data_IF_570714946184
#
_entry.id   IF_570714946184
#
_cell.length_a   1.000
_cell.length_b   1.000
_cell.length_c   1.000
_cell.angle_alpha   90.00
_cell.angle_beta   90.00
_cell.angle_gamma   90.00
#
_symmetry.space_group_name_H-M   'P 1'
#
loop_
_entity.id
_entity.type
_entity.pdbx_description
1 polymer ?
#
# COMPACT_ATOMS: atom_id res chain seq x y z
N UNK A 1 57.15 -94.92 -101.22
CA UNK A 1 58.21 -93.56 -100.05
C UNK A 1 56.86 -92.21 -100.33
N UNK A 2 56.87 -91.82 -101.42
CA UNK A 2 56.18 -90.51 -101.72
C UNK A 2 54.43 -89.49 -101.31
N UNK A 3 53.92 -91.24 -101.35
CA UNK A 3 52.48 -91.51 -100.63
C UNK A 3 52.66 -91.61 -99.32
N UNK A 4 53.37 -92.09 -98.25
CA UNK A 4 53.37 -92.04 -97.23
C UNK A 4 53.86 -90.81 -96.45
N UNK A 5 54.41 -89.99 -97.47
CA UNK A 5 55.32 -88.67 -96.58
C UNK A 5 54.18 -87.70 -96.55
N UNK A 6 53.27 -87.60 -97.62
CA UNK A 6 51.92 -86.97 -97.99
C UNK A 6 50.77 -87.05 -96.91
N UNK A 7 50.63 -88.74 -96.50
CA UNK A 7 49.45 -88.69 -95.37
C UNK A 7 49.80 -88.07 -94.19
N UNK A 8 51.67 -88.45 -93.81
CA UNK A 8 51.99 -87.93 -92.57
C UNK A 8 51.83 -86.47 -92.59
N UNK A 9 52.38 -85.64 -93.53
CA UNK A 9 52.48 -83.84 -93.42
C UNK A 9 50.68 -83.61 -93.40
N UNK A 10 49.86 -84.57 -94.03
CA UNK A 10 48.05 -83.91 -94.12
C UNK A 10 47.67 -84.38 -92.39
N UNK A 11 48.08 -85.76 -92.19
CA UNK A 11 47.93 -86.02 -90.57
C UNK A 11 48.26 -84.49 -89.62
N UNK A 12 49.77 -84.35 -89.85
CA UNK A 12 50.28 -83.80 -88.92
C UNK A 12 49.83 -82.03 -89.49
N UNK A 13 49.17 -81.41 -90.46
CA UNK A 13 48.64 -80.26 -90.93
C UNK A 13 47.30 -80.39 -89.91
N UNK A 14 46.39 -81.62 -90.10
CA UNK A 14 45.17 -81.76 -89.23
C UNK A 14 45.15 -81.26 -88.04
N UNK A 15 45.92 -82.09 -87.26
CA UNK A 15 46.56 -82.10 -85.59
C UNK A 15 47.00 -80.95 -85.05
N UNK A 16 47.74 -80.04 -86.19
CA UNK A 16 48.27 -78.44 -85.64
C UNK A 16 46.87 -77.59 -85.82
N UNK A 17 46.10 -77.85 -86.91
CA UNK A 17 44.86 -76.89 -86.97
C UNK A 17 43.78 -77.29 -86.57
N UNK A 18 43.93 -78.88 -85.77
CA UNK A 18 42.75 -78.60 -84.56
C UNK A 18 43.23 -78.34 -83.50
N UNK A 19 44.77 -78.23 -83.11
CA UNK A 19 45.48 -77.54 -81.46
C UNK A 19 45.31 -76.45 -81.73
N UNK A 20 45.02 -75.56 -83.09
CA UNK A 20 44.88 -74.46 -82.89
C UNK A 20 43.84 -74.07 -82.94
N UNK A 21 42.43 -74.54 -83.52
CA UNK A 21 41.31 -74.39 -83.02
C UNK A 21 41.22 -74.24 -81.99
N UNK A 22 41.20 -76.12 -81.02
CA UNK A 22 41.04 -75.78 -79.31
C UNK A 22 41.46 -74.54 -79.00
N UNK A 23 42.74 -74.31 -79.17
CA UNK A 23 43.71 -73.05 -78.53
C UNK A 23 42.79 -71.94 -78.57
N UNK A 24 41.86 -71.41 -79.99
CA UNK A 24 41.41 -70.20 -80.22
C UNK A 24 40.03 -70.28 -79.39
N UNK A 25 39.45 -71.99 -79.63
CA UNK A 25 38.38 -72.08 -78.79
C UNK A 25 37.95 -72.03 -77.39
N UNK A 26 39.11 -72.48 -76.54
CA UNK A 26 39.45 -72.16 -75.68
C UNK A 26 39.69 -70.73 -74.93
N UNK A 27 40.36 -69.70 -75.83
CA UNK A 27 40.54 -68.42 -75.21
C UNK A 27 39.25 -67.96 -75.60
N UNK A 28 38.49 -68.07 -76.31
CA UNK A 28 36.98 -67.77 -76.87
C UNK A 28 36.25 -67.99 -75.25
N UNK A 29 36.22 -69.11 -75.10
CA UNK A 29 35.33 -69.39 -73.94
C UNK A 29 36.23 -68.68 -72.51
N UNK A 30 36.88 -68.47 -72.18
CA UNK A 30 37.79 -67.89 -71.18
C UNK A 30 36.83 -66.24 -71.02
N UNK A 31 37.40 -65.23 -72.52
CA UNK A 31 36.76 -64.25 -72.81
C UNK A 31 35.53 -64.10 -72.41
N UNK A 32 35.07 -64.68 -73.23
CA UNK A 32 33.29 -65.12 -72.95
C UNK A 32 33.00 -65.20 -71.49
N UNK A 33 33.06 -65.58 -70.57
CA UNK A 33 33.83 -66.35 -68.82
C UNK A 33 33.94 -64.69 -68.37
N UNK A 34 34.92 -64.47 -68.75
CA UNK A 34 35.11 -62.63 -68.37
C UNK A 34 34.48 -61.79 -68.59
N UNK A 35 33.69 -61.54 -69.66
CA UNK A 35 32.67 -61.05 -70.13
C UNK A 35 31.24 -60.94 -69.37
N UNK A 36 31.10 -62.44 -69.24
CA UNK A 36 29.75 -62.38 -68.00
C UNK A 36 30.02 -62.11 -67.36
N UNK A 37 31.73 -62.09 -66.08
CA UNK A 37 31.57 -61.94 -64.88
C UNK A 37 31.61 -60.58 -64.95
N UNK A 38 32.30 -59.58 -65.75
CA UNK A 38 32.43 -57.89 -65.57
C UNK A 38 30.88 -57.94 -65.96
N UNK A 39 30.23 -58.43 -66.95
CA UNK A 39 28.49 -57.35 -67.29
C UNK A 39 27.89 -58.19 -65.65
N UNK A 40 28.00 -59.07 -64.77
CA UNK A 40 27.32 -59.03 -63.85
C UNK A 40 27.87 -58.30 -63.25
N UNK A 41 28.86 -57.43 -62.82
CA UNK A 41 29.99 -56.73 -61.97
C UNK A 41 29.36 -55.34 -62.07
N UNK A 42 29.11 -54.97 -63.44
CA UNK A 42 28.39 -53.61 -64.28
C UNK A 42 26.87 -53.43 -63.52
N UNK A 43 26.65 -54.80 -63.95
CA UNK A 43 25.11 -54.84 -63.26
C UNK A 43 24.83 -54.60 -61.82
N UNK A 44 25.84 -55.35 -61.20
CA UNK A 44 25.53 -54.92 -59.73
C UNK A 44 26.55 -53.25 -59.07
N UNK A 45 26.94 -53.22 -59.45
CA UNK A 45 27.27 -51.51 -59.37
C UNK A 45 26.28 -50.98 -59.83
N UNK A 46 25.71 -50.93 -61.04
CA UNK A 46 24.23 -50.28 -61.01
C UNK A 46 22.98 -50.10 -59.90
N UNK A 47 22.81 -50.98 -59.57
CA UNK A 47 21.89 -51.31 -58.73
C UNK A 47 22.59 -50.44 -57.38
N UNK A 48 23.69 -50.87 -56.72
CA UNK A 48 24.69 -50.00 -55.84
C UNK A 48 24.13 -48.65 -55.65
N UNK A 49 24.50 -48.44 -56.82
CA UNK A 49 24.72 -46.82 -57.26
C UNK A 49 23.17 -45.88 -57.51
N UNK A 50 22.19 -46.69 -57.81
CA UNK A 50 20.60 -47.01 -57.56
C UNK A 50 20.31 -46.61 -56.33
N UNK A 51 20.73 -47.63 -55.26
CA UNK A 51 20.13 -47.65 -54.09
C UNK A 51 21.10 -46.11 -53.21
N UNK A 52 22.05 -46.24 -53.44
CA UNK A 52 22.91 -45.01 -52.78
C UNK A 52 22.09 -43.70 -53.54
N UNK A 53 21.81 -43.41 -54.95
CA UNK A 53 20.84 -42.34 -55.19
C UNK A 53 19.71 -41.99 -54.41
N UNK A 54 19.10 -43.11 -54.06
CA UNK A 54 17.55 -43.61 -53.19
C UNK A 54 18.18 -42.53 -51.64
N UNK A 55 18.91 -43.34 -51.14
CA UNK A 55 19.62 -42.67 -49.81
C UNK A 55 20.05 -41.27 -49.90
N UNK A 56 20.30 -40.60 -50.58
CA UNK A 56 20.84 -39.54 -51.15
C UNK A 56 19.49 -38.68 -50.91
N UNK A 57 18.97 -39.19 -51.85
CA UNK A 57 17.41 -37.75 -52.06
C UNK A 57 16.43 -38.14 -51.02
N UNK A 58 16.17 -39.16 -49.59
CA UNK A 58 15.81 -39.37 -48.57
C UNK A 58 16.79 -38.28 -47.51
N UNK A 59 18.09 -38.60 -47.47
CA UNK A 59 18.89 -37.73 -46.41
C UNK A 59 18.43 -36.42 -46.95
N UNK A 60 18.76 -35.20 -48.11
CA UNK A 60 18.20 -34.54 -48.48
C UNK A 60 16.83 -34.08 -48.02
N UNK A 61 15.99 -34.94 -47.97
CA UNK A 61 14.65 -34.47 -47.65
C UNK A 61 14.15 -34.55 -45.77
N UNK A 62 15.08 -35.38 -45.14
CA UNK A 62 15.37 -35.12 -44.20
C UNK A 62 16.10 -34.31 -43.39
N UNK A 63 17.01 -33.64 -44.15
CA UNK A 63 17.96 -32.34 -43.87
C UNK A 63 16.97 -30.97 -44.10
N UNK A 64 16.05 -31.00 -45.48
CA UNK A 64 15.26 -29.88 -45.55
C UNK A 64 13.63 -30.01 -44.67
N UNK A 65 13.28 -31.00 -43.76
CA UNK A 65 12.88 -30.92 -42.75
C UNK A 65 13.19 -30.54 -41.68
N UNK A 66 14.75 -31.01 -41.31
CA UNK A 66 14.75 -30.61 -40.00
C UNK A 66 14.99 -28.76 -39.87
N UNK A 67 15.53 -28.31 -41.18
CA UNK A 67 15.85 -27.13 -41.32
C UNK A 67 14.92 -26.25 -41.02
N UNK A 68 13.54 -26.84 -41.56
CA UNK A 68 12.09 -26.08 -41.84
C UNK A 68 11.48 -26.24 -39.94
N UNK A 69 11.85 -27.52 -39.07
CA UNK A 69 11.72 -27.77 -37.52
C UNK A 69 12.48 -26.34 -37.16
N UNK A 70 14.02 -26.23 -37.47
CA UNK A 70 14.53 -25.61 -36.60
C UNK A 70 14.09 -24.07 -37.09
N UNK A 71 13.66 -23.65 -38.10
CA UNK A 71 13.13 -22.25 -38.11
C UNK A 71 11.83 -22.02 -37.50
N UNK A 72 10.98 -23.07 -37.15
CA UNK A 72 9.39 -23.03 -36.47
C UNK A 72 10.41 -22.89 -34.88
N UNK A 73 11.49 -23.29 -34.40
CA UNK A 73 11.50 -23.31 -32.84
C UNK A 73 12.21 -21.86 -32.72
N UNK A 74 13.10 -21.68 -33.81
CA UNK A 74 13.55 -19.95 -33.38
C UNK A 74 12.53 -18.83 -33.71
N UNK A 75 11.29 -19.19 -34.12
CA UNK A 75 9.92 -18.09 -33.76
C UNK A 75 9.44 -18.70 -32.56
N UNK A 76 9.64 -19.31 -31.97
CA UNK A 76 8.44 -19.42 -30.79
C UNK A 76 9.81 -19.34 -29.30
N UNK A 77 11.08 -19.35 -30.21
CA UNK A 77 11.80 -18.78 -29.13
C UNK A 77 11.71 -17.45 -28.78
N UNK A 78 11.78 -16.89 -30.19
CA UNK A 78 11.93 -15.42 -30.27
C UNK A 78 10.34 -14.91 -29.45
N UNK A 79 9.81 -15.00 -30.10
CA UNK A 79 8.07 -15.26 -29.25
C UNK A 79 7.94 -15.08 -27.54
N UNK A 80 8.46 -16.30 -26.99
CA UNK A 80 8.36 -16.57 -25.36
C UNK A 80 9.55 -15.32 -24.68
N UNK A 81 10.95 -14.99 -25.88
CA UNK A 81 11.39 -13.89 -25.54
C UNK A 81 10.86 -12.91 -25.04
N UNK A 82 10.31 -12.20 -26.69
CA UNK A 82 8.94 -11.28 -25.96
C UNK A 82 8.10 -10.87 -24.76
N UNK A 83 7.15 -12.46 -25.26
CA UNK A 83 6.33 -12.84 -23.79
C UNK A 83 7.31 -12.40 -22.00
N UNK A 84 8.76 -13.13 -22.27
CA UNK A 84 8.94 -12.78 -21.13
C UNK A 84 9.16 -11.13 -20.44
N UNK A 85 9.60 -10.84 -21.11
CA UNK A 85 10.43 -8.98 -21.76
C UNK A 85 8.73 -8.48 -20.86
N UNK A 86 8.00 -9.07 -21.61
CA UNK A 86 6.32 -7.87 -21.44
C UNK A 86 5.69 -7.98 -19.88
N UNK A 87 6.07 -9.65 -18.99
CA UNK A 87 5.99 -10.08 -18.07
C UNK A 87 6.61 -9.57 -17.47
N UNK A 88 7.85 -9.46 -17.42
CA UNK A 88 9.03 -8.26 -16.59
C UNK A 88 8.64 -6.81 -16.24
N UNK A 89 7.85 -6.47 -17.21
CA UNK A 89 7.47 -4.95 -17.25
C UNK A 89 6.18 -5.14 -16.62
N UNK A 90 5.11 -5.31 -16.68
CA UNK A 90 3.78 -5.87 -15.96
C UNK A 90 4.18 -6.41 -14.05
N UNK A 91 5.30 -6.99 -14.04
CA UNK A 91 5.40 -6.99 -12.43
C UNK A 91 6.16 -5.69 -11.76
N UNK A 92 7.17 -5.32 -12.77
CA UNK A 92 7.84 -4.14 -11.99
C UNK A 92 6.36 -3.10 -12.21
N UNK A 93 5.58 -3.05 -13.00
CA UNK A 93 4.61 -1.84 -12.95
C UNK A 93 3.42 -2.50 -11.38
N UNK A 94 3.65 -3.99 -11.19
CA UNK A 94 2.68 -4.22 -10.08
C UNK A 94 3.28 -3.72 -8.63
N UNK A 95 4.66 -4.00 -8.59
CA UNK A 95 5.25 -3.75 -7.38
C UNK A 95 5.37 -2.43 -7.15
N UNK A 96 5.56 -1.46 -8.64
CA UNK A 96 5.62 0.14 -8.01
C UNK A 96 3.86 0.39 -6.99
N UNK A 97 3.03 -0.01 -7.89
CA UNK A 97 1.65 0.26 -7.29
C UNK A 97 1.66 -0.43 -6.38
N UNK A 98 2.11 -1.58 -6.07
CA UNK A 98 2.23 -2.11 -4.43
C UNK A 98 2.40 -0.90 -3.13
N UNK A 99 3.60 -0.76 -3.42
CA UNK A 99 4.55 0.19 -2.60
C UNK A 99 3.61 1.46 -2.21
N UNK A 100 3.14 2.34 -3.65
CA UNK A 100 1.96 3.55 -3.37
C UNK A 100 0.76 2.79 -2.60
N UNK A 101 0.02 1.70 -2.70
CA UNK A 101 -1.03 1.42 -2.02
C UNK A 101 -0.83 1.09 -0.34
N UNK A 102 0.51 0.41 -0.16
CA UNK A 102 0.66 0.35 1.15
C UNK A 102 1.06 2.16 2.05
N UNK A 103 2.14 2.61 1.09
CA UNK A 103 1.71 4.17 2.02
C UNK A 103 0.14 4.79 1.82
N UNK A 104 -0.11 4.83 0.95
CA UNK A 104 -1.98 4.94 1.67
C UNK A 104 -2.62 4.73 2.56
N UNK A 105 -2.35 3.17 2.74
CA UNK A 105 -2.92 2.75 3.94
C UNK A 105 -1.88 3.02 5.32
N UNK A 106 -0.81 3.39 5.33
CA UNK A 106 -0.25 3.85 6.48
C UNK A 106 -0.59 5.41 6.53
N UNK A 107 -0.92 6.16 5.65
CA UNK A 107 -1.43 7.59 5.80
C UNK A 107 -2.88 7.41 6.57
N UNK A 108 -3.74 6.76 6.02
CA UNK A 108 -5.39 6.59 6.52
C UNK A 108 -5.34 6.13 7.98
N UNK A 109 -3.93 4.92 8.43
CA UNK A 109 -3.77 4.49 9.64
C UNK A 109 -3.43 5.48 10.89
N UNK A 110 -2.79 6.52 10.35
CA UNK A 110 -2.30 7.73 11.03
C UNK A 110 -3.52 8.54 11.49
N UNK A 111 -3.99 9.14 10.35
CA UNK A 111 -5.78 9.77 10.43
C UNK A 111 -6.77 9.27 11.02
N UNK A 112 -6.97 7.53 11.12
CA UNK A 112 -7.52 6.68 12.19
C UNK A 112 -7.37 7.63 13.20
N UNK A 113 -6.35 7.05 13.64
CA UNK A 113 -5.62 7.23 15.29
C UNK A 113 -5.96 8.37 15.86
N UNK A 114 -4.92 9.45 14.90
CA UNK A 114 -5.54 10.93 15.43
C UNK A 114 -7.57 11.38 15.79
N UNK A 115 -8.24 10.78 14.55
CA UNK A 115 -9.29 10.87 14.62
C UNK A 115 -10.40 10.29 16.11
N UNK A 116 -9.54 8.72 16.62
CA UNK A 116 -9.65 8.15 17.21
C UNK A 116 -9.56 9.01 19.75
N UNK A 117 -8.30 9.36 18.92
CA UNK A 117 -7.76 10.66 19.95
C UNK A 117 -9.06 11.56 20.14
N UNK A 118 -9.10 12.27 18.84
CA UNK A 118 -9.94 13.24 18.90
C UNK A 118 -11.51 13.16 19.48
N UNK A 119 -11.80 12.14 19.15
CA UNK A 119 -13.21 11.48 19.67
C UNK A 119 -13.42 10.98 21.10
N UNK A 120 -12.13 10.31 21.78
CA UNK A 120 -11.70 10.21 22.83
C UNK A 120 -12.04 11.37 23.77
N UNK A 121 -10.86 12.28 23.17
CA UNK A 121 -11.19 13.75 24.01
C UNK A 121 -12.61 14.45 23.83
N UNK A 122 -13.16 14.23 23.11
CA UNK A 122 -14.77 14.94 23.13
C UNK A 122 -15.45 14.09 23.98
N UNK A 123 -14.90 12.20 23.78
CA UNK A 123 -16.22 11.67 25.15
C UNK A 123 -15.64 11.81 26.24
N UNK A 124 -14.27 12.70 26.88
CA UNK A 124 -13.92 12.81 27.91
C UNK A 124 -14.80 14.32 28.69
N UNK A 125 -15.32 14.75 27.92
CA UNK A 125 -16.22 15.93 28.96
C UNK A 125 -14.95 17.13 28.74
N UNK A 126 -13.48 17.32 28.37
CA UNK A 126 -12.44 17.98 28.41
C UNK A 126 -12.55 19.27 27.14
N UNK A 127 -12.92 20.54 27.05
CA UNK A 127 -12.61 21.49 26.55
C UNK A 127 -13.50 21.84 25.84
N UNK A 128 -14.25 20.98 24.69
CA UNK A 128 -14.89 21.09 23.17
C UNK A 128 -16.27 20.45 23.66
N UNK A 129 -17.16 20.19 24.50
CA UNK A 129 -18.49 20.43 24.61
C UNK A 129 -18.52 21.28 25.57
N UNK A 130 -18.02 22.28 26.67
CA UNK A 130 -18.51 23.41 26.72
C UNK A 130 -18.85 24.38 26.06
N UNK A 131 -20.07 24.50 26.01
CA UNK A 131 -20.54 25.87 25.41
C UNK A 131 -20.54 27.61 26.20
N UNK A 132 -20.22 28.60 25.80
CA UNK A 132 -20.52 29.97 25.99
C UNK A 132 -21.85 29.96 26.18
N UNK A 133 -22.50 30.24 27.36
CA UNK A 133 -24.14 30.21 27.65
C UNK A 133 -24.30 31.59 26.98
N UNK A 134 -26.01 31.46 27.01
CA UNK A 134 -26.81 32.62 26.57
C UNK A 134 -27.09 33.17 28.38
N UNK A 135 -26.93 34.52 28.40
CA UNK A 135 -27.41 35.38 29.53
C UNK A 135 -28.76 34.51 30.31
N UNK A 136 -29.98 34.29 29.55
CA UNK A 136 -31.24 33.39 30.07
C UNK A 136 -30.70 32.37 30.04
N UNK A 137 -29.80 31.41 29.83
CA UNK A 137 -29.15 30.08 30.28
C UNK A 137 -28.14 30.06 31.31
N UNK A 138 -27.59 31.41 31.90
CA UNK A 138 -26.46 31.66 32.84
C UNK A 138 -27.75 31.73 34.01
N UNK A 139 -28.58 32.75 34.04
CA UNK A 139 -29.73 32.57 34.70
C UNK A 139 -30.91 31.72 35.59
N UNK A 140 -31.08 30.82 34.35
CA UNK A 140 -31.63 29.62 34.84
C UNK A 140 -30.93 28.68 35.30
N UNK A 141 -29.44 28.83 35.02
CA UNK A 141 -28.45 27.91 35.83
C UNK A 141 -28.20 27.95 37.46
N UNK A 142 -27.79 29.80 37.70
CA UNK A 142 -27.85 30.02 39.11
C UNK A 142 -28.84 29.56 39.32
N UNK A 143 -30.58 30.16 38.97
CA UNK A 143 -31.00 29.88 39.92
C UNK A 143 -31.54 28.25 40.27
N UNK A 144 -31.12 27.22 39.30
CA UNK A 144 -31.43 26.15 39.72
C UNK A 144 -30.17 25.16 40.63
N UNK A 145 -29.20 25.97 40.52
CA UNK A 145 -27.90 25.68 41.43
C UNK A 145 -28.49 25.72 43.06
N UNK A 146 -27.43 25.07 43.77
CA UNK A 146 -27.40 25.00 44.96
C UNK A 146 -26.22 25.47 45.95
N UNK A 147 -25.09 25.75 45.28
CA UNK A 147 -23.60 26.41 45.87
C UNK A 147 -24.48 27.41 46.88
N UNK A 148 -25.74 28.13 46.71
CA UNK A 148 -25.65 29.41 47.63
C UNK A 148 -26.50 28.72 49.23
N UNK A 149 -26.67 27.97 49.14
CA UNK A 149 -27.15 27.27 50.27
C UNK A 149 -26.33 26.43 51.25
N UNK A 150 -24.68 26.34 50.66
CA UNK A 150 -24.03 25.73 51.61
C UNK A 150 -23.91 26.68 53.12
N UNK A 151 -22.69 26.25 53.74
CA UNK A 151 -23.28 27.24 55.03
C UNK A 151 -21.18 27.74 54.96
N UNK A 152 -21.04 29.31 55.08
CA UNK A 152 -19.87 29.61 55.28
C UNK A 152 -19.09 29.04 56.19
N UNK A 153 -17.88 28.49 56.26
CA UNK A 153 -17.11 27.88 57.68
C UNK A 153 -15.67 28.63 57.19
N UNK A 154 -14.97 29.56 58.05
CA UNK A 154 -13.86 30.27 58.03
C UNK A 154 -12.67 29.40 58.27
N UNK A 155 -11.94 29.79 56.95
CA UNK A 155 -11.21 28.89 56.76
C UNK A 155 -11.11 27.22 56.60
N UNK A 156 -12.09 26.70 56.03
CA UNK A 156 -12.56 25.71 55.46
C UNK A 156 -13.34 25.75 54.13
N UNK A 157 -14.45 26.88 54.34
CA UNK A 157 -15.15 26.67 52.99
C UNK A 157 -15.68 28.06 52.81
N UNK A 158 -14.78 28.96 51.97
CA UNK A 158 -15.26 30.29 51.72
C UNK A 158 -15.19 30.65 50.00
N UNK A 159 -15.14 31.99 50.12
CA UNK A 159 -15.36 31.97 48.44
C UNK A 159 -14.81 31.71 47.23
N UNK A 160 -13.49 30.68 48.02
CA UNK A 160 -12.86 29.82 47.03
C UNK A 160 -13.26 28.67 46.63
N UNK A 161 -13.98 28.19 47.67
CA UNK A 161 -14.76 26.28 47.28
C UNK A 161 -15.96 26.83 47.02
N UNK A 162 -17.31 27.75 47.33
CA UNK A 162 -18.40 28.37 46.40
C UNK A 162 -18.18 28.69 45.42
N UNK A 163 -16.92 29.61 44.47
CA UNK A 163 -16.43 29.73 43.47
C UNK A 163 -15.77 28.04 42.35
N UNK A 164 -15.31 27.76 43.39
CA UNK A 164 -15.07 26.20 42.43
C UNK A 164 -15.70 25.07 42.21
N UNK A 165 -17.13 25.08 43.60
CA UNK A 165 -18.78 24.37 43.25
C UNK A 165 -19.11 24.93 42.20
N UNK A 166 -19.36 26.57 42.15
CA UNK A 166 -20.43 26.59 40.47
C UNK A 166 -19.92 26.38 39.69
N UNK A 167 -18.19 26.33 39.64
CA UNK A 167 -17.58 26.09 38.34
C UNK A 167 -17.65 24.89 38.06
N UNK A 168 -17.55 23.78 38.77
CA UNK A 168 -17.40 22.50 38.27
C UNK A 168 -19.23 22.02 38.09
N UNK A 169 -20.20 22.47 38.44
CA UNK A 169 -21.76 22.64 38.22
C UNK A 169 -21.84 22.74 36.97
N UNK A 170 -21.66 24.32 36.26
CA UNK A 170 -21.72 24.64 35.36
C UNK A 170 -20.69 23.99 34.18
N UNK A 171 -19.58 23.43 34.47
CA UNK A 171 -18.75 22.52 34.04
C UNK A 171 -19.76 21.09 33.33
N UNK A 172 -20.33 20.44 34.17
CA UNK A 172 -21.63 19.29 34.17
C UNK A 172 -22.64 19.58 33.88
N UNK A 173 -23.05 20.87 33.64
CA UNK A 173 -24.66 21.23 32.40
C UNK A 173 -23.71 21.66 31.41
N UNK A 174 -22.86 21.97 31.02
CA UNK A 174 -21.92 21.80 29.77
C UNK A 174 -21.49 22.97 29.96
N UNK A 175 -21.31 23.89 30.55
CA UNK A 175 -21.38 25.55 30.12
C UNK A 175 -20.21 26.24 30.70
N UNK A 176 -19.69 26.94 29.89
CA UNK A 176 -18.27 27.33 29.99
C UNK A 176 -18.25 28.60 31.06
N UNK A 177 -17.75 28.57 32.43
CA UNK A 177 -17.50 29.90 33.29
C UNK A 177 -15.99 30.13 33.75
N UNK A 178 -15.70 31.14 34.05
CA UNK A 178 -13.92 31.42 34.41
C UNK A 178 -14.38 31.47 36.18
N UNK A 179 -13.14 31.25 36.51
CA UNK A 179 -12.80 31.10 37.67
C UNK A 179 -11.95 33.14 37.91
N UNK A 180 -12.96 33.93 39.18
CA UNK A 180 -12.61 34.79 38.82
C UNK A 180 -11.83 35.26 40.31
N UNK A 181 -10.61 35.95 40.00
CA UNK A 181 -10.31 36.26 41.59
C UNK A 181 -9.93 37.53 41.45
N UNK A 182 -10.54 38.61 42.40
CA UNK A 182 -10.00 39.99 42.76
C UNK A 182 -9.24 40.24 43.58
N UNK A 183 -8.14 41.50 43.74
CA UNK A 183 -7.73 41.37 44.28
C UNK A 183 -7.64 43.31 45.73
N UNK A 184 -7.92 43.18 46.42
CA UNK A 184 -8.26 44.15 47.36
C UNK A 184 -6.73 44.97 48.45
N UNK A 185 -7.01 45.96 48.61
CA UNK A 185 -6.08 46.63 49.25
C UNK A 185 -5.88 45.61 50.61
N UNK A 186 -4.69 45.64 51.05
CA UNK A 186 -3.97 45.10 52.03
C UNK A 186 -3.82 43.63 52.02
N UNK A 187 -3.53 43.02 50.67
CA UNK A 187 -3.63 41.45 49.98
C UNK A 187 -4.54 40.40 50.46
N UNK A 188 -5.65 41.09 50.78
CA UNK A 188 -6.89 40.53 50.69
C UNK A 188 -7.39 40.18 49.21
N UNK A 189 -7.98 38.93 49.20
CA UNK A 189 -8.70 38.76 47.64
C UNK A 189 -10.37 38.24 47.77
N UNK A 190 -10.81 37.84 46.67
CA UNK A 190 -12.13 37.72 46.79
C UNK A 190 -11.87 36.91 45.30
N UNK A 191 -13.28 35.83 45.62
CA UNK A 191 -13.19 35.07 44.47
C UNK A 191 -14.79 34.62 44.56
N UNK A 192 -15.46 34.69 42.93
CA UNK A 192 -16.13 35.11 42.50
C UNK A 192 -16.31 34.20 40.91
N UNK A 193 -17.25 33.77 40.12
CA UNK A 193 -17.34 33.24 39.19
C UNK A 193 -18.08 34.45 37.67
N UNK A 194 -17.27 33.85 36.49
CA UNK A 194 -17.79 34.73 35.39
C UNK A 194 -18.30 33.66 34.38
N UNK A 195 -19.17 34.09 33.11
CA UNK A 195 -19.81 33.53 32.66
C UNK A 195 -19.53 34.59 31.19
N UNK A 196 -18.58 34.06 29.75
CA UNK A 196 -19.04 34.68 28.72
C UNK A 196 -20.27 34.51 27.80
N UNK A 197 -21.00 35.56 28.31
CA UNK A 197 -22.49 35.07 27.35
C UNK A 197 -22.38 35.61 26.03
N UNK A 198 -22.88 34.99 25.07
CA UNK A 198 -22.41 35.40 23.63
C UNK A 198 -23.67 36.33 23.33
N UNK A 199 -24.62 37.00 24.10
CA UNK A 199 -25.66 37.69 23.79
C UNK A 199 -25.28 39.21 24.66
N UNK A 200 -24.99 38.81 25.60
CA UNK A 200 -24.59 39.84 27.15
C UNK A 200 -23.11 40.71 26.65
N UNK A 201 -22.18 39.39 26.79
CA UNK A 201 -20.86 39.45 26.98
C UNK A 201 -20.44 39.00 28.38
N UNK A 202 -19.48 39.47 29.33
CA UNK A 202 -19.35 39.03 30.39
C UNK A 202 -20.12 39.20 31.62
N UNK A 203 -20.56 38.19 32.23
CA UNK A 203 -21.91 38.04 33.41
C UNK A 203 -20.77 37.76 34.95
N UNK A 204 -20.30 38.43 36.02
CA UNK A 204 -19.94 38.08 36.73
C UNK A 204 -20.86 37.49 38.05
N UNK A 205 -21.03 36.60 38.83
CA UNK A 205 -21.99 36.27 40.09
C UNK A 205 -21.30 35.26 40.72
N UNK A 206 -21.87 36.35 42.58
CA UNK A 206 -21.27 36.02 43.61
C UNK A 206 -21.94 34.89 44.01
N UNK A 207 -21.12 33.51 44.00
CA UNK A 207 -22.12 32.05 43.99
C UNK A 207 -22.37 32.41 45.82
N UNK A 208 -22.01 33.09 46.45
CA UNK A 208 -22.64 32.88 48.17
C UNK A 208 -23.63 33.02 47.97
N UNK A 209 -24.40 33.43 47.28
CA UNK A 209 -25.80 34.50 47.23
C UNK A 209 -26.57 34.83 45.82
N UNK A 210 -26.05 34.11 44.90
CA UNK A 210 -26.54 34.41 43.66
C UNK A 210 -26.91 35.05 42.98
N UNK A 211 -26.19 36.53 43.25
CA UNK A 211 -25.74 37.95 43.06
C UNK A 211 -24.85 38.01 41.90
N UNK A 212 -25.67 38.75 41.13
CA UNK A 212 -25.08 39.47 39.88
C UNK A 212 -23.73 40.50 40.31
N UNK A 213 -22.18 40.42 39.54
CA UNK A 213 -21.91 41.60 40.28
C UNK A 213 -21.44 42.39 38.76
N UNK A 214 -21.69 43.75 38.96
CA UNK A 214 -21.24 44.44 37.76
C UNK A 214 -19.81 45.36 38.41
N UNK A 215 -18.65 44.82 37.62
CA UNK A 215 -17.33 44.86 38.40
C UNK A 215 -16.89 46.11 37.75
N UNK A 216 -16.43 46.77 38.48
CA UNK A 216 -15.70 48.66 38.61
C UNK A 216 -14.34 48.61 38.84
N UNK A 217 -13.60 48.50 38.73
CA UNK A 217 -11.90 48.82 38.86
C UNK A 217 -11.98 49.89 39.98
N UNK A 218 -11.42 50.29 41.03
CA UNK A 218 -11.44 51.24 41.70
C UNK A 218 -12.55 51.80 42.58
N UNK A 219 -13.77 50.95 42.29
CA UNK A 219 -15.14 50.94 43.01
C UNK A 219 -15.06 49.92 44.22
N UNK A 220 -15.22 50.12 45.54
CA UNK A 220 -15.87 49.23 46.55
C UNK A 220 -16.66 47.63 46.23
N UNK A 221 -16.37 46.70 46.24
CA UNK A 221 -17.28 45.20 45.84
C UNK A 221 -18.80 45.39 46.59
N UNK A 222 -18.52 45.93 47.41
CA UNK A 222 -20.35 45.69 48.35
C UNK A 222 -20.89 46.55 47.37
N UNK A 223 -20.78 47.80 46.74
CA UNK A 223 -21.30 48.51 45.58
C UNK A 223 -21.56 48.05 43.98
N UNK A 224 -20.74 47.06 43.82
CA UNK A 224 -20.87 47.03 42.84
C UNK A 224 -21.76 45.21 42.10
N UNK A 225 -21.92 44.62 43.71
CA UNK A 225 -23.04 43.56 43.26
C UNK A 225 -24.58 43.94 43.51
N UNK A 226 -25.44 43.31 42.41
CA UNK A 226 -26.82 43.81 42.12
C UNK A 226 -27.70 42.67 42.94
N UNK A 227 -28.11 42.87 44.35
CA UNK A 227 -29.02 42.00 45.05
C UNK A 227 -30.35 41.71 44.19
N UNK A 228 -30.41 40.24 44.22
CA UNK A 228 -31.29 39.25 43.55
C UNK A 228 -32.50 39.08 45.07
N UNK A 229 -32.15 39.36 46.38
CA UNK A 229 -32.90 39.09 46.99
C UNK A 229 -32.70 39.93 48.38
N UNK A 230 -33.54 39.52 49.32
CA UNK A 230 -33.28 40.67 50.50
C UNK A 230 -32.08 41.05 50.83
N UNK A 231 -30.98 40.37 51.16
CA UNK A 231 -29.58 40.77 51.63
C UNK A 231 -29.34 41.96 50.75
N UNK A 232 -29.00 42.60 51.98
CA UNK A 232 -28.21 43.76 51.61
C UNK A 232 -26.94 44.10 52.18
N UNK A 233 -25.76 44.21 51.07
CA UNK A 233 -24.69 44.57 51.48
C UNK A 233 -24.06 45.66 51.80
N UNK A 234 -23.75 45.58 53.26
CA UNK A 234 -23.38 46.69 54.27
C UNK A 234 -21.74 47.05 53.92
N UNK A 235 -21.36 48.18 54.30
CA UNK A 235 -19.90 48.69 53.90
C UNK A 235 -19.04 47.97 54.66
N UNK A 236 -18.39 47.38 54.39
CA UNK A 236 -17.12 46.19 55.15
C UNK A 236 -16.12 46.91 56.16
N UNK A 237 -15.85 46.58 57.55
CA UNK A 237 -14.89 47.40 58.04
C UNK A 237 -14.01 47.50 57.73
N UNK A 238 -13.23 46.22 56.53
CA UNK A 238 -12.07 46.63 55.72
C UNK A 238 -12.43 47.06 54.28
N UNK A 239 -11.36 47.98 53.68
CA UNK A 239 -11.28 48.65 52.27
C UNK A 239 -11.19 47.47 51.50
N UNK A 240 -12.44 47.32 50.80
CA UNK A 240 -12.65 45.93 49.56
C UNK A 240 -12.66 46.88 48.24
N UNK A 241 -12.53 47.73 47.90
CA UNK A 241 -11.94 48.78 46.77
C UNK A 241 -11.19 47.79 45.98
N UNK A 242 -11.70 47.64 44.57
CA UNK A 242 -11.29 46.63 43.15
C UNK A 242 -10.30 47.34 43.57
N UNK A 243 -9.10 46.67 43.29
CA UNK A 243 -7.68 46.90 42.80
C UNK A 243 -7.16 46.16 41.19
N UNK A 244 -7.80 44.99 41.05
CA UNK A 244 -7.52 43.79 40.17
C UNK A 244 -8.43 42.74 39.68
N UNK A 245 -8.95 42.43 38.83
CA UNK A 245 -9.99 41.78 38.66
C UNK A 245 -9.04 40.22 37.60
N UNK A 246 -8.83 38.84 37.94
CA UNK A 246 -7.81 38.31 36.66
C UNK A 246 -8.94 37.15 36.79
N UNK A 247 -9.31 36.76 35.29
CA UNK A 247 -10.32 36.15 34.84
C UNK A 247 -9.60 34.23 34.30
N UNK A 248 -9.29 33.48 35.00
CA UNK A 248 -9.16 31.74 34.46
C UNK A 248 -10.03 31.38 34.33
N UNK A 249 -9.84 30.97 32.79
CA UNK A 249 -11.09 30.53 31.71
C UNK A 249 -10.06 28.50 31.98
#
# INVERSE_FOLDING_TARGET
MKRWILIVLLVGASLSLYLLYFNASTQLHMSRAELNSAQTQLDSTKTELKATEGELAATKTELESAMIELASIGTELQATKNDLSSAETELASALDSLDIAQAELNEKESALTELQINYEGLMAGHGYTIKDPTYTEVLRFIADDDTDKAEYIEGEYECTEFSTDLCNRAEEKGLRCAYVSIRFPGGRGHAIVAFNTIDKGLVYVEPQYDDLVEIEIGKPFYQCVVPSGSYTYEKPAQDDTILEVMVAW
#
